data_IF_545475423506
#
_entry.id   IF_545475423506
#
_cell.length_a   1.000
_cell.length_b   1.000
_cell.length_c   1.000
_cell.angle_alpha   90.00
_cell.angle_beta   90.00
_cell.angle_gamma   90.00
#
_symmetry.space_group_name_H-M   'P 1'
#
loop_
_entity.id
_entity.type
_entity.pdbx_description
1 polymer ?
#
# COMPACT_ATOMS: atom_id res chain seq x y z
N UNK A 1 11.72 48.31 -3.17
CA UNK A 1 13.06 47.23 -2.31
C UNK A 1 12.75 45.99 -2.02
N UNK A 2 12.72 44.86 -2.92
CA UNK A 2 12.69 43.47 -3.38
C UNK A 2 13.99 42.59 -2.52
N UNK A 3 13.80 41.82 -1.61
CA UNK A 3 14.72 41.19 -1.52
C UNK A 3 13.98 40.25 0.44
N UNK A 4 13.72 39.59 0.69
CA UNK A 4 14.65 38.23 0.31
C UNK A 4 13.42 36.97 0.35
N UNK A 5 13.19 36.74 -0.89
CA UNK A 5 12.38 34.85 -0.92
C UNK A 5 13.76 34.34 -0.80
N UNK A 6 14.03 33.65 -0.02
CA UNK A 6 15.23 33.07 0.85
C UNK A 6 14.32 31.38 0.27
N UNK A 7 15.24 31.28 -1.04
CA UNK A 7 15.26 29.63 -1.23
C UNK A 7 15.86 28.32 -0.26
N UNK A 8 14.86 27.85 0.30
CA UNK A 8 15.08 26.43 1.02
C UNK A 8 15.55 25.87 -0.31
N UNK A 9 16.70 25.46 -0.53
CA UNK A 9 17.19 24.35 -0.96
C UNK A 9 17.62 23.31 -0.11
N UNK A 10 16.31 22.71 0.40
CA UNK A 10 16.67 21.41 1.03
C UNK A 10 16.69 20.44 0.01
N UNK A 11 18.13 19.76 -0.49
CA UNK A 11 18.02 18.65 -1.36
C UNK A 11 17.38 17.58 -0.93
N UNK A 12 16.33 17.29 -0.98
CA UNK A 12 15.75 15.40 -0.95
C UNK A 12 15.53 14.94 0.07
N UNK A 13 15.75 15.60 1.36
CA UNK A 13 15.33 14.73 2.77
C UNK A 13 14.11 13.68 2.42
N UNK A 14 14.63 12.35 2.35
CA UNK A 14 13.85 11.13 2.51
C UNK A 14 12.58 11.53 3.05
N UNK A 15 11.52 11.53 2.32
CA UNK A 15 10.17 11.85 3.27
C UNK A 15 9.60 11.19 4.13
N UNK A 16 9.92 9.90 3.69
CA UNK A 16 9.79 8.48 4.72
C UNK A 16 11.00 7.84 5.21
N UNK A 17 10.82 7.72 6.17
CA UNK A 17 11.92 7.03 7.27
C UNK A 17 12.79 5.99 6.65
N UNK A 18 13.92 5.05 6.99
CA UNK A 18 14.11 4.08 6.70
C UNK A 18 13.22 2.74 6.97
N UNK A 19 12.61 3.51 8.45
CA UNK A 19 11.66 1.86 8.69
C UNK A 19 10.54 2.00 7.89
N UNK A 20 9.55 3.42 7.11
CA UNK A 20 8.46 3.12 6.58
C UNK A 20 9.28 2.20 5.61
N UNK A 21 10.20 2.76 4.84
CA UNK A 21 10.17 2.15 3.48
C UNK A 21 10.85 0.58 3.31
N UNK A 22 11.71 0.15 4.57
CA UNK A 22 11.66 -1.02 4.90
C UNK A 22 10.51 -1.95 5.58
N UNK A 23 9.87 -1.59 5.96
CA UNK A 23 8.33 -2.15 6.68
C UNK A 23 7.54 -2.15 4.95
N UNK A 24 7.07 -1.24 4.16
CA UNK A 24 6.85 -1.11 3.38
C UNK A 24 7.19 -2.25 2.19
N UNK A 25 8.27 -2.29 2.31
CA UNK A 25 8.72 -3.53 1.16
C UNK A 25 8.25 -4.96 1.53
N UNK A 26 8.90 -4.63 3.25
CA UNK A 26 8.43 -6.16 3.46
C UNK A 26 6.88 -6.67 3.09
N UNK A 27 6.04 -5.74 3.51
CA UNK A 27 4.69 -6.12 3.73
C UNK A 27 4.20 -6.40 2.14
N UNK A 28 5.16 -5.38 1.22
CA UNK A 28 4.47 -5.14 -0.51
C UNK A 28 4.83 -6.78 -0.55
N UNK A 29 5.95 -7.52 -0.35
CA UNK A 29 6.71 -8.71 -0.54
C UNK A 29 5.83 -9.73 -0.20
N UNK A 30 5.53 -9.77 1.23
CA UNK A 30 4.45 -10.68 1.89
C UNK A 30 2.78 -10.41 1.37
N UNK A 31 2.06 -9.29 0.32
CA UNK A 31 1.31 -9.61 -0.34
C UNK A 31 1.37 -9.68 -1.82
N UNK A 32 3.08 -9.73 -2.48
CA UNK A 32 2.35 -10.77 -3.67
C UNK A 32 2.84 -12.19 -3.46
N UNK A 33 3.59 -12.52 -2.56
CA UNK A 33 3.64 -13.95 -1.98
C UNK A 33 2.19 -14.26 -1.62
N UNK A 34 1.61 -13.92 -1.04
CA UNK A 34 0.30 -14.37 -0.93
C UNK A 34 -0.96 -14.43 -1.75
N UNK A 35 -0.60 -13.60 -2.79
CA UNK A 35 -1.52 -13.34 -4.12
C UNK A 35 -1.34 -14.36 -5.14
N UNK A 36 0.21 -14.69 -5.25
CA UNK A 36 0.78 -15.59 -6.18
C UNK A 36 0.59 -16.79 -5.69
N UNK A 37 0.64 -17.46 -3.89
CA UNK A 37 0.33 -18.87 -3.52
C UNK A 37 -1.05 -19.18 -3.47
N UNK A 38 -2.05 -17.84 -3.53
CA UNK A 38 -3.59 -18.16 -3.97
C UNK A 38 -3.64 -18.94 -5.11
N UNK A 39 -3.51 -19.03 -6.03
CA UNK A 39 -3.52 -19.04 -7.68
C UNK A 39 -3.35 -20.64 -8.09
N UNK A 40 -2.42 -20.88 -6.87
CA UNK A 40 -2.35 -22.89 -6.78
C UNK A 40 -2.29 -23.20 -5.20
N UNK A 41 -3.15 -23.27 -4.55
CA UNK A 41 -3.32 -23.45 -3.37
C UNK A 41 -4.55 -24.35 -3.07
N UNK A 42 -3.90 -25.62 -2.36
CA UNK A 42 -5.14 -26.40 -2.36
C UNK A 42 -5.44 -26.49 -1.26
N UNK A 43 -6.10 -26.10 -0.70
CA UNK A 43 -6.82 -26.32 1.09
C UNK A 43 -6.72 -28.05 1.05
N UNK A 44 -6.84 -27.99 2.51
CA UNK A 44 -7.19 -29.57 3.46
C UNK A 44 -8.20 -30.12 3.12
N UNK A 45 -8.91 -30.84 2.27
CA UNK A 45 -10.08 -31.70 2.33
C UNK A 45 -9.77 -32.84 2.82
N UNK A 46 -11.11 -33.53 3.36
CA UNK A 46 -11.25 -34.80 3.32
C UNK A 46 -9.94 -35.65 3.80
N UNK A 47 -9.52 -35.05 4.90
CA UNK A 47 -8.00 -35.80 6.10
C UNK A 47 -7.33 -36.23 4.58
N UNK A 48 -7.23 -35.19 3.19
CA UNK A 48 -6.18 -34.94 2.76
C UNK A 48 -5.36 -33.43 3.27
N UNK A 49 -3.70 -33.15 3.47
CA UNK A 49 -3.45 -31.96 3.79
C UNK A 49 -3.34 -31.36 2.65
N UNK A 50 -3.27 -30.03 2.61
CA UNK A 50 -3.15 -28.44 1.69
C UNK A 50 -2.30 -29.06 1.06
N UNK A 51 -1.57 -27.91 -0.32
CA UNK A 51 -0.53 -28.55 -1.06
C UNK A 51 0.64 -27.62 0.12
N UNK A 52 1.72 -27.62 -0.90
CA UNK A 52 2.87 -26.69 -0.41
C UNK A 52 2.24 -25.06 -0.33
N UNK A 53 1.47 -24.48 -1.42
CA UNK A 53 1.57 -23.33 -1.63
C UNK A 53 0.16 -22.83 -0.97
N UNK A 54 -0.38 -24.20 -0.10
CA UNK A 54 -1.90 -23.58 1.01
C UNK A 54 -0.42 -23.33 1.93
N UNK A 55 0.30 -23.99 2.51
CA UNK A 55 1.13 -23.92 3.44
C UNK A 55 2.31 -22.48 3.83
N UNK A 56 2.54 -22.08 2.33
CA UNK A 56 2.95 -20.95 1.95
C UNK A 56 2.12 -19.72 2.14
N UNK A 57 0.33 -19.51 2.25
CA UNK A 57 -0.13 -18.99 2.00
C UNK A 57 -0.83 -18.54 3.58
N UNK A 58 -0.37 -20.01 4.16
CA UNK A 58 -1.10 -19.94 5.85
C UNK A 58 0.14 -19.07 6.35
N UNK A 59 1.16 -19.61 6.48
CA UNK A 59 2.02 -19.10 7.13
C UNK A 59 2.94 -17.50 6.76
N UNK A 60 3.05 -17.83 5.52
CA UNK A 60 3.10 -16.19 4.90
C UNK A 60 1.65 -15.35 5.35
N UNK A 61 0.74 -15.50 6.03
CA UNK A 61 -0.30 -14.81 5.96
C UNK A 61 -0.10 -14.44 7.38
N UNK A 62 0.14 -14.99 8.57
CA UNK A 62 0.77 -14.57 9.40
C UNK A 62 1.70 -13.78 9.29
N UNK A 63 3.05 -13.92 8.77
CA UNK A 63 3.81 -13.38 8.71
C UNK A 63 3.39 -11.92 7.88
N UNK A 64 2.40 -11.25 7.16
CA UNK A 64 2.37 -10.77 6.36
C UNK A 64 1.35 -9.88 7.64
N UNK A 65 0.65 -10.20 8.39
CA UNK A 65 -0.06 -9.60 9.53
C UNK A 65 0.61 -8.71 10.14
N UNK A 66 1.86 -9.80 11.02
CA UNK A 66 3.11 -8.96 11.72
C UNK A 66 3.42 -7.75 10.75
N UNK A 67 3.74 -7.78 9.82
CA UNK A 67 4.42 -6.90 8.80
C UNK A 67 2.92 -5.56 8.70
N UNK A 68 1.97 -6.08 8.53
CA UNK A 68 1.14 -4.97 8.71
C UNK A 68 0.95 -3.94 10.19
N UNK A 69 0.58 -4.68 11.16
CA UNK A 69 0.90 -4.52 12.61
C UNK A 69 2.20 -3.72 12.74
N UNK A 70 3.29 -4.01 12.05
CA UNK A 70 4.80 -3.37 12.32
C UNK A 70 4.27 -1.96 11.35
N UNK A 71 3.49 -1.84 10.23
CA UNK A 71 3.73 -0.68 9.45
C UNK A 71 2.52 0.38 10.29
N UNK A 72 1.94 -0.10 10.87
CA UNK A 72 0.94 1.05 11.44
C UNK A 72 1.50 0.86 12.85
N UNK A 73 2.43 0.55 13.50
CA UNK A 73 2.80 1.06 14.47
C UNK A 73 4.37 2.31 13.90
N UNK A 74 4.51 1.83 12.85
CA UNK A 74 5.90 2.76 12.31
C UNK A 74 4.73 4.11 11.70
N UNK A 75 3.50 4.32 11.36
CA UNK A 75 3.02 5.32 10.82
C UNK A 75 2.28 5.65 12.18
N UNK A 76 2.24 5.29 13.43
CA UNK A 76 1.56 6.20 14.41
C UNK A 76 2.66 6.67 14.93
N UNK A 77 4.11 6.04 15.05
CA UNK A 77 5.10 6.92 15.93
C UNK A 77 5.69 7.49 15.00
N UNK A 78 5.71 8.10 13.96
CA UNK A 78 6.60 9.07 13.03
C UNK A 78 6.30 10.23 13.17
N UNK A 79 7.00 10.91 13.09
CA UNK A 79 6.82 12.68 13.17
C UNK A 79 7.07 13.05 11.75
N UNK A 80 7.44 12.78 10.44
CA UNK A 80 7.66 12.57 9.56
C UNK A 80 7.12 12.16 8.65
N UNK A 81 6.70 12.81 7.45
CA UNK A 81 5.81 11.72 6.30
C UNK A 81 4.33 12.04 5.93
N UNK A 82 3.64 11.46 5.54
CA UNK A 82 2.24 11.65 4.81
C UNK A 82 1.68 11.64 6.55
N UNK A 83 0.38 13.05 6.38
CA UNK A 83 -0.64 13.01 7.42
C UNK A 83 -1.40 12.04 7.22
N UNK A 84 -1.92 11.91 8.83
CA UNK A 84 -2.81 10.81 9.09
C UNK A 84 -3.65 11.08 8.54
N UNK A 85 -4.63 12.27 8.31
CA UNK A 85 -5.40 12.83 7.65
C UNK A 85 -5.60 12.52 5.55
N UNK A 86 -4.41 13.07 5.58
CA UNK A 86 -4.66 12.40 4.12
C UNK A 86 -4.49 11.24 3.54
N UNK A 87 -3.87 10.05 4.40
CA UNK A 87 -4.31 8.72 4.36
C UNK A 87 -5.27 8.14 4.69
N UNK A 88 -6.21 8.85 5.01
CA UNK A 88 -7.91 8.15 5.84
C UNK A 88 -8.90 9.84 5.51
N UNK A 89 -8.98 10.43 4.30
CA UNK A 89 -9.58 11.75 3.92
C UNK A 89 -11.19 11.01 4.38
N UNK A 90 -11.50 10.52 4.51
CA UNK A 90 -12.83 9.86 4.57
C UNK A 90 -13.90 10.74 5.37
N UNK A 91 -13.19 11.29 6.77
CA UNK A 91 -13.86 11.83 7.60
C UNK A 91 -14.13 13.22 7.32
N UNK A 92 -13.41 13.50 6.47
CA UNK A 92 -13.19 15.25 6.37
C UNK A 92 -14.18 15.46 4.99
N UNK A 93 -14.87 16.54 5.03
CA UNK A 93 -15.50 17.17 4.00
C UNK A 93 -14.51 17.99 2.94
N UNK A 94 -14.12 18.57 3.43
CA UNK A 94 -12.86 19.40 2.75
C UNK A 94 -11.48 18.61 2.33
N UNK A 95 -11.10 17.30 2.99
CA UNK A 95 -9.83 16.43 2.44
C UNK A 95 -10.78 15.39 1.28
N UNK A 96 -11.84 15.32 1.59
CA UNK A 96 -12.45 14.53 0.10
C UNK A 96 -13.05 15.75 -0.79
N UNK A 97 -13.03 16.85 -0.78
CA UNK A 97 -12.97 17.79 -2.16
C UNK A 97 -11.53 17.99 -2.18
N UNK A 98 -10.46 17.69 -1.51
CA UNK A 98 -9.12 18.31 -2.08
C UNK A 98 -8.59 16.90 -3.04
N UNK A 99 -9.16 15.35 -2.54
CA UNK A 99 -8.65 14.58 -3.06
C UNK A 99 -9.56 14.74 -4.62
N UNK A 100 -11.11 14.79 -4.65
CA UNK A 100 -11.92 14.52 -5.65
C UNK A 100 -11.08 15.62 -6.88
N UNK A 101 -10.72 17.13 -6.35
CA UNK A 101 -10.10 17.53 -7.14
C UNK A 101 -8.75 17.25 -7.58
N UNK A 102 -7.82 16.59 -6.94
CA UNK A 102 -6.64 15.63 -7.47
C UNK A 102 -7.12 14.79 -8.30
N UNK A 103 -7.93 13.74 -8.51
CA UNK A 103 -8.08 12.88 -9.00
C UNK A 103 -8.61 13.48 -10.62
N UNK A 104 -9.75 14.45 -10.53
CA UNK A 104 -9.89 15.52 -11.77
C UNK A 104 -8.79 15.28 -12.82
N UNK A 105 -7.86 16.37 -11.59
CA UNK A 105 -6.52 17.02 -12.19
C UNK A 105 -5.69 15.83 -12.57
N UNK A 106 -5.13 15.07 -12.13
CA UNK A 106 -4.78 13.55 -12.88
C UNK A 106 -5.47 13.36 -13.78
N UNK A 107 -6.37 13.25 -14.28
CA UNK A 107 -7.51 12.56 -15.11
C UNK A 107 -7.35 13.54 -16.12
N UNK A 108 -7.45 14.56 -16.20
CA UNK A 108 -7.35 15.97 -17.00
C UNK A 108 -5.57 15.49 -17.90
N UNK A 109 -4.49 15.42 -16.74
CA UNK A 109 -3.85 15.41 -17.01
C UNK A 109 -2.73 13.89 -17.66
N UNK A 110 -3.56 12.88 -17.86
CA UNK A 110 -3.12 11.42 -18.83
C UNK A 110 -4.44 12.27 -19.79
N UNK A 111 -5.46 12.58 -20.05
CA UNK A 111 -5.93 12.90 -21.20
C UNK A 111 -4.79 13.71 -22.17
N UNK A 112 -4.30 14.71 -21.23
CA UNK A 112 -2.96 15.56 -21.90
C UNK A 112 -1.62 14.94 -22.31
N UNK A 113 -1.10 13.19 -21.74
CA UNK A 113 0.01 12.72 -22.01
C UNK A 113 0.71 13.46 -21.14
N UNK A 114 0.47 14.55 -20.11
CA UNK A 114 1.36 15.12 -19.51
C UNK A 114 1.02 14.93 -18.12
N UNK A 115 1.75 14.12 -17.31
CA UNK A 115 1.59 13.82 -15.69
C UNK A 115 2.23 14.89 -15.01
N UNK A 116 1.25 15.38 -13.71
CA UNK A 116 1.69 16.40 -13.10
C UNK A 116 3.14 16.01 -12.88
N UNK A 117 4.13 17.06 -12.03
CA UNK A 117 5.22 16.57 -11.37
C UNK A 117 4.41 16.22 -10.29
N UNK A 118 5.28 15.56 -9.79
CA UNK A 118 4.89 14.41 -8.43
C UNK A 118 5.26 15.12 -7.10
N UNK A 119 4.32 15.63 -6.74
CA UNK A 119 3.84 16.18 -5.44
C UNK A 119 3.78 15.19 -4.16
N UNK A 120 4.85 15.09 -3.15
CA UNK A 120 4.98 14.37 -2.01
C UNK A 120 3.30 14.22 -1.14
N UNK A 121 3.01 15.14 -1.28
CA UNK A 121 1.18 15.75 -0.61
C UNK A 121 0.32 15.37 -1.12
N UNK A 122 0.36 14.56 -2.42
CA UNK A 122 -0.99 14.26 -3.20
C UNK A 122 -2.19 13.47 -2.90
N UNK A 123 -3.51 14.38 -2.39
CA UNK A 123 -4.48 13.60 -1.95
C UNK A 123 -4.59 12.44 -2.32
N UNK A 124 -4.31 12.43 -3.62
CA UNK A 124 -4.67 11.35 -4.43
C UNK A 124 -3.87 10.01 -4.03
N UNK A 125 -2.50 10.35 -4.01
CA UNK A 125 -1.34 9.26 -3.63
C UNK A 125 -1.86 8.80 -2.45
N UNK A 126 -1.92 9.65 -1.27
CA UNK A 126 -2.19 9.64 0.27
C UNK A 126 -3.21 8.62 0.28
N UNK A 127 -4.70 8.72 -0.08
CA UNK A 127 -5.80 8.16 0.20
C UNK A 127 -5.22 6.46 -0.79
N UNK A 128 -5.08 6.63 -1.57
CA UNK A 128 -4.38 5.36 -2.35
C UNK A 128 -4.11 4.10 -0.98
N UNK A 129 -2.96 4.93 -1.08
CA UNK A 129 -2.19 4.52 0.38
C UNK A 129 -2.74 3.93 1.72
N UNK A 130 -3.55 4.97 2.27
CA UNK A 130 -4.67 4.51 3.33
C UNK A 130 -5.68 3.28 2.88
N UNK A 131 -6.03 3.53 1.72
CA UNK A 131 -6.85 2.60 1.41
C UNK A 131 -6.63 0.52 1.04
N UNK A 132 -5.07 0.55 0.63
CA UNK A 132 -4.32 -0.33 0.66
C UNK A 132 -3.63 -0.65 2.20
N UNK A 133 -3.73 -0.08 2.86
CA UNK A 133 -3.63 -0.49 4.59
C UNK A 133 -4.46 -0.93 5.00
N UNK A 134 -5.88 -0.30 4.57
CA UNK A 134 -6.78 -0.84 5.42
C UNK A 134 -7.26 -2.24 4.44
N UNK A 135 -7.28 -2.17 3.34
CA UNK A 135 -7.63 -3.40 3.27
C UNK A 135 -6.63 -4.71 3.31
N UNK A 136 -5.35 -4.24 3.08
CA UNK A 136 -4.12 -5.37 3.95
C UNK A 136 -4.23 -5.93 5.27
N UNK A 137 -4.88 -4.89 6.02
CA UNK A 137 -5.56 -4.96 7.43
C UNK A 137 -6.80 -5.85 7.41
N UNK A 138 -7.33 -5.84 7.06
CA UNK A 138 -8.56 -6.75 6.58
C UNK A 138 -8.48 -8.19 5.86
N UNK A 139 -7.85 -8.05 4.81
CA UNK A 139 -7.12 -9.23 4.46
C UNK A 139 -6.85 -10.39 5.45
N UNK A 140 -5.64 -9.62 6.08
CA UNK A 140 -4.28 -10.61 7.09
C UNK A 140 -4.90 -10.70 8.37
N UNK A 141 -5.89 -9.88 8.69
CA UNK A 141 -6.56 -10.25 9.77
C UNK A 141 -7.82 -11.23 9.75
N UNK A 142 -8.99 -11.28 8.60
CA UNK A 142 -9.65 -12.35 8.35
C UNK A 142 -8.84 -13.94 8.11
N UNK A 143 -7.96 -13.86 7.40
CA UNK A 143 -7.21 -14.89 7.31
C UNK A 143 -6.52 -15.12 8.81
N UNK A 144 -5.81 -14.77 9.50
CA UNK A 144 -5.57 -15.08 10.82
C UNK A 144 -6.25 -15.82 11.63
N UNK A 145 -7.49 -14.64 11.97
CA UNK A 145 -8.85 -14.80 12.57
C UNK A 145 -9.30 -17.04 12.20
N UNK A 146 -9.55 -17.45 10.70
CA UNK A 146 -9.62 -18.05 10.14
C UNK A 146 -8.53 -19.46 10.79
N UNK A 147 -6.75 -19.11 10.96
CA UNK A 147 -5.77 -19.61 11.24
C UNK A 147 -6.47 -20.54 12.86
N UNK A 148 -6.40 -19.41 13.56
CA UNK A 148 -6.31 -19.56 15.02
C UNK A 148 -8.18 -20.15 15.68
N UNK A 149 -9.06 -20.03 14.86
CA UNK A 149 -10.47 -20.02 14.81
C UNK A 149 -11.48 -21.07 13.89
N UNK A 150 -10.74 -21.49 12.91
CA UNK A 150 -11.12 -22.34 11.83
C UNK A 150 -11.60 -23.70 12.48
N UNK A 151 -13.02 -23.30 12.99
CA UNK A 151 -13.73 -24.79 13.06
C UNK A 151 -15.09 -24.96 12.16
N UNK A 152 -15.78 -25.40 12.25
CA UNK A 152 -16.37 -25.81 11.13
C UNK A 152 -18.22 -24.96 11.34
N UNK A 153 -18.52 -23.60 11.17
CA UNK A 153 -19.57 -22.98 11.80
C UNK A 153 -19.51 -21.19 10.75
N UNK A 154 -21.30 -21.22 10.90
CA UNK A 154 -21.53 -20.21 9.96
C UNK A 154 -21.10 -18.77 10.03
N UNK A 155 -20.18 -18.27 10.94
CA UNK A 155 -19.41 -17.32 11.43
C UNK A 155 -18.17 -17.73 10.73
N UNK A 156 -17.68 -18.66 10.92
CA UNK A 156 -16.22 -18.44 9.96
C UNK A 156 -16.03 -18.79 8.50
N UNK A 157 -17.40 -19.50 8.40
CA UNK A 157 -17.99 -19.07 6.86
C UNK A 157 -18.24 -17.96 5.93
N UNK A 158 -18.75 -17.59 6.62
CA UNK A 158 -18.88 -15.63 6.49
C UNK A 158 -17.18 -15.27 6.41
N UNK A 159 -16.47 -15.14 7.57
CA UNK A 159 -15.12 -14.56 7.50
C UNK A 159 -14.15 -15.20 6.45
N UNK A 160 -14.17 -16.69 6.19
CA UNK A 160 -13.60 -17.22 4.88
C UNK A 160 -14.59 -16.31 3.70
N UNK A 161 -15.46 -15.93 3.27
CA UNK A 161 -16.41 -15.56 2.31
C UNK A 161 -15.96 -14.03 2.00
N UNK A 162 -15.85 -13.26 3.04
CA UNK A 162 -14.99 -12.04 2.97
C UNK A 162 -13.59 -11.89 2.83
N UNK A 163 -12.72 -13.04 3.34
CA UNK A 163 -11.70 -13.18 2.43
C UNK A 163 -11.18 -13.37 1.24
N UNK A 164 -11.64 -14.41 0.85
CA UNK A 164 -12.03 -14.58 -0.69
C UNK A 164 -12.33 -13.04 -1.40
N UNK A 165 -13.41 -12.41 -0.90
CA UNK A 165 -13.45 -11.45 -1.68
C UNK A 165 -13.14 -10.07 -1.95
N UNK A 166 -12.39 -10.07 -0.66
CA UNK A 166 -11.04 -8.80 -0.26
C UNK A 166 -10.03 -9.24 -0.82
N UNK A 167 -9.60 -10.82 -1.33
CA UNK A 167 -8.49 -11.07 -2.21
C UNK A 167 -8.65 -10.52 -3.65
N UNK A 168 -10.24 -10.59 -4.62
CA UNK A 168 -10.11 -9.88 -6.19
C UNK A 168 -9.89 -8.59 -5.78
N UNK A 169 -10.38 -7.38 -4.75
CA UNK A 169 -9.99 -6.11 -4.22
C UNK A 169 -8.47 -5.94 -4.30
N UNK A 170 -7.44 -7.12 -3.27
CA UNK A 170 -6.20 -6.60 -3.06
C UNK A 170 -5.31 -7.19 -4.54
N UNK A 171 -5.93 -8.32 -5.41
CA UNK A 171 -5.18 -8.15 -6.53
C UNK A 171 -5.64 -6.57 -7.67
N UNK A 172 -6.86 -6.19 -7.45
CA UNK A 172 -7.23 -4.67 -8.04
C UNK A 172 -6.13 -3.78 -7.49
N UNK A 173 -6.11 -3.81 -6.42
CA UNK A 173 -5.55 -2.78 -5.27
C UNK A 173 -4.11 -2.80 -6.18
N UNK A 174 -3.21 -3.53 -6.23
CA UNK A 174 -1.98 -3.97 -6.15
C UNK A 174 -1.68 -3.47 -7.84
N UNK A 175 -1.80 -4.02 -8.73
CA UNK A 175 -2.22 -3.76 -10.09
C UNK A 175 -2.33 -2.42 -9.86
N UNK A 176 -3.33 -1.69 -9.65
CA UNK A 176 -3.60 -0.23 -10.01
C UNK A 176 -2.58 0.89 -8.92
N UNK A 177 -2.34 0.25 -7.96
CA UNK A 177 -1.23 0.51 -7.14
C UNK A 177 0.50 0.92 -7.84
N UNK A 178 0.65 -0.19 -8.03
CA UNK A 178 2.15 -0.21 -9.13
C UNK A 178 2.08 0.01 -10.18
N UNK A 179 0.80 0.15 -11.37
CA UNK A 179 0.75 0.71 -12.32
C UNK A 179 0.66 2.20 -12.11
N UNK A 180 0.28 2.76 -11.11
CA UNK A 180 -0.09 4.12 -10.84
C UNK A 180 1.58 4.80 -10.65
N UNK A 181 2.37 3.72 -9.55
CA UNK A 181 3.76 4.22 -9.52
C UNK A 181 4.73 4.08 -10.50
N UNK A 182 4.54 3.18 -11.28
CA UNK A 182 5.14 2.93 -12.59
C UNK A 182 4.71 3.82 -14.06
N UNK A 183 3.54 4.46 -13.85
CA UNK A 183 3.13 5.71 -14.66
C UNK A 183 3.68 7.19 -14.65
N UNK A 184 4.08 7.15 -12.62
CA UNK A 184 4.78 8.37 -12.30
C UNK A 184 6.54 8.25 -12.56
N UNK A 185 6.48 6.98 -12.55
CA UNK A 185 8.33 6.90 -12.85
C UNK A 185 8.76 6.96 -14.13
N UNK A 186 7.75 6.69 -15.19
CA UNK A 186 8.46 6.82 -16.70
C UNK A 186 8.01 8.56 -17.25
N UNK A 187 6.86 8.75 -16.62
CA UNK A 187 6.50 10.45 -17.09
C UNK A 187 7.19 11.57 -15.97
N UNK A 188 7.27 11.37 -14.76
CA UNK A 188 7.82 12.32 -14.22
C UNK A 188 9.32 12.18 -13.18
N UNK A 189 9.66 12.92 -13.01
CA UNK A 189 11.13 12.75 -11.92
C UNK A 189 11.22 12.20 -10.47
N UNK A 190 9.65 11.47 -10.46
CA UNK A 190 9.65 10.71 -9.50
C UNK A 190 10.51 9.24 -9.99
N UNK A 191 11.34 8.35 -8.92
CA UNK A 191 11.74 7.14 -9.09
C UNK A 191 11.39 6.19 -8.06
N UNK A 192 10.85 4.74 -8.53
CA UNK A 192 10.75 3.80 -7.63
C UNK A 192 11.66 3.46 -6.76
N UNK A 193 13.00 3.47 -7.11
CA UNK A 193 14.22 3.49 -6.06
C UNK A 193 13.67 4.00 -4.85
N UNK A 194 13.46 5.23 -5.03
CA UNK A 194 13.18 6.39 -4.16
C UNK A 194 12.29 5.16 -2.69
N UNK A 195 11.41 4.52 -2.90
CA UNK A 195 10.67 3.97 -1.80
C UNK A 195 11.57 2.27 -1.50
N UNK A 196 12.21 1.60 -2.35
CA UNK A 196 12.92 0.91 -2.45
C UNK A 196 14.17 0.74 -1.48
N UNK A 197 15.00 2.36 -1.64
CA UNK A 197 16.26 2.19 -1.52
C UNK A 197 16.79 2.06 0.08
N UNK A 198 17.28 0.94 0.61
CA UNK A 198 17.95 1.33 2.19
C UNK A 198 18.88 2.44 2.45
N UNK A 199 19.62 3.18 1.40
CA UNK A 199 20.47 4.10 1.47
C UNK A 199 19.94 5.14 0.67
N UNK A 200 21.02 6.62 0.75
CA UNK A 200 20.33 7.54 0.18
C UNK A 200 19.73 7.51 -1.39
N UNK A 201 18.82 8.20 -1.83
CA UNK A 201 18.36 8.05 -3.27
C UNK A 201 19.18 8.57 -3.81
N UNK A 202 19.71 7.85 -4.86
CA UNK A 202 20.68 8.77 -6.38
C UNK A 202 20.08 9.63 -6.75
N UNK A 203 20.64 10.45 -7.10
CA UNK A 203 20.13 12.05 -8.10
C UNK A 203 19.94 11.37 -9.57
N UNK A 204 18.83 12.21 -10.30
CA UNK A 204 18.94 11.69 -11.86
C UNK A 204 20.37 12.95 -12.14
N UNK A 205 20.87 11.98 -13.28
CA UNK A 205 21.80 12.62 -13.84
C UNK A 205 20.87 13.29 -15.44
N UNK A 206 20.61 14.75 -15.58
CA UNK A 206 19.88 14.97 -16.76
C UNK A 206 20.36 14.73 -18.28
#
# INVERSE_FOLDING_TARGET
MNTAYQNSTDPAASRHSHATRLVHAGLALAVVVQLLSSLGMEHPENGKPGNFLFEVHEYGGLTAFAFILLFWVVVTARTRGTPWGLLFPWFSGARRAALWLDIKHHAAALREMRLPPHDGASPMASAVHGLGMLLITAMAGTGTLYYFFGDDGGFMDFVMEVHETLANLAWAYLIGHASLAMLQHFFTDFHLRSMWSLGHAPKKDS
#
